data_IF_786021549069
#
_entry.id   IF_786021549069
#
_cell.length_a   1.000
_cell.length_b   1.000
_cell.length_c   1.000
_cell.angle_alpha   90.00
_cell.angle_beta   90.00
_cell.angle_gamma   90.00
#
_symmetry.space_group_name_H-M   'P 1'
#
loop_
_entity.id
_entity.type
_entity.pdbx_description
1 polymer ?
#
# COMPACT_ATOMS: atom_id res chain seq x y z
N UNK A 1 1.23 -10.35 -6.50
CA UNK A 1 1.61 -10.41 -8.58
C UNK A 1 0.24 -10.62 -9.41
N UNK A 2 -0.84 -11.33 -9.27
CA UNK A 2 -1.39 -11.32 -10.33
C UNK A 2 -2.30 -10.22 -10.55
N UNK A 3 -2.65 -9.47 -9.74
CA UNK A 3 -3.35 -8.12 -9.94
C UNK A 3 -2.39 -7.33 -10.61
N UNK A 4 -1.43 -7.18 -10.13
CA UNK A 4 -0.42 -6.14 -10.29
C UNK A 4 -0.20 -6.52 -12.31
N UNK A 5 -0.01 -7.42 -12.53
CA UNK A 5 0.29 -8.09 -14.29
C UNK A 5 -0.96 -7.23 -14.56
N UNK A 6 -2.27 -7.56 -14.09
CA UNK A 6 -3.99 -7.47 -14.29
C UNK A 6 -3.86 -6.03 -15.01
N UNK A 7 -3.38 -5.13 -13.58
CA UNK A 7 -3.34 -3.77 -13.79
C UNK A 7 -2.73 -2.96 -15.28
N UNK A 8 -1.42 -4.12 -14.89
CA UNK A 8 -0.35 -3.22 -16.15
C UNK A 8 -1.08 -3.77 -17.46
N UNK A 9 -1.90 -4.86 -17.95
CA UNK A 9 -2.37 -4.91 -18.86
C UNK A 9 -3.48 -4.06 -19.37
N UNK A 10 -4.25 -3.50 -18.14
CA UNK A 10 -5.29 -2.65 -18.55
C UNK A 10 -4.88 -1.46 -18.79
N UNK A 11 -3.32 -0.62 -18.14
CA UNK A 11 -2.73 0.62 -17.50
C UNK A 11 -1.78 0.55 -19.12
N UNK A 12 -1.73 0.73 -20.11
CA UNK A 12 -0.91 0.87 -21.01
C UNK A 12 0.22 1.74 -20.65
N UNK A 13 -0.39 2.86 -20.07
CA UNK A 13 0.46 4.24 -19.79
C UNK A 13 1.62 3.99 -18.78
N UNK A 14 0.86 2.87 -17.62
CA UNK A 14 1.80 2.74 -16.68
C UNK A 14 2.56 1.69 -16.62
N UNK A 15 2.35 0.85 -17.66
CA UNK A 15 3.09 -0.43 -18.26
C UNK A 15 4.30 0.18 -19.07
N UNK A 16 4.09 0.87 -19.70
CA UNK A 16 5.53 1.56 -20.56
C UNK A 16 6.20 2.38 -19.13
N UNK A 17 5.40 3.45 -18.33
CA UNK A 17 6.62 3.68 -17.90
C UNK A 17 7.45 3.38 -17.00
N UNK A 18 6.65 1.95 -16.48
CA UNK A 18 7.70 0.97 -15.40
C UNK A 18 8.77 0.75 -16.40
N UNK A 19 8.21 0.05 -17.97
CA UNK A 19 9.26 -0.63 -18.71
C UNK A 19 10.45 -0.12 -18.75
N UNK A 20 9.76 1.78 -19.31
CA UNK A 20 11.21 2.71 -19.71
C UNK A 20 11.92 2.72 -18.22
N UNK A 21 11.10 2.75 -17.06
CA UNK A 21 12.03 2.44 -15.66
C UNK A 21 12.98 1.53 -15.88
N UNK A 22 12.59 0.05 -15.70
CA UNK A 22 13.40 -0.62 -15.69
C UNK A 22 14.22 -1.00 -17.19
N UNK A 23 14.08 -0.47 -18.20
CA UNK A 23 14.95 -0.60 -18.95
C UNK A 23 16.10 0.60 -18.90
N UNK A 24 15.83 1.56 -18.52
CA UNK A 24 17.08 2.76 -18.23
C UNK A 24 17.84 2.72 -16.61
N UNK A 25 17.19 1.86 -15.97
CA UNK A 25 17.69 1.43 -14.42
C UNK A 25 18.80 0.37 -14.42
N UNK A 26 18.11 -0.78 -15.29
CA UNK A 26 18.61 -2.02 -15.06
C UNK A 26 19.59 -2.35 -16.09
N UNK A 27 19.29 -1.94 -17.41
CA UNK A 27 20.28 -2.28 -18.49
C UNK A 27 20.81 -1.50 -18.77
N UNK A 28 20.53 -0.07 -18.94
CA UNK A 28 21.21 0.93 -19.83
C UNK A 28 22.66 1.27 -18.36
N UNK A 29 21.99 1.50 -17.17
CA UNK A 29 22.87 2.12 -16.24
C UNK A 29 23.78 0.61 -15.24
N UNK A 30 23.10 -0.12 -15.06
CA UNK A 30 23.85 -1.09 -14.08
C UNK A 30 23.77 -2.58 -15.34
N UNK A 31 24.25 -2.14 -16.78
CA UNK A 31 24.24 -3.21 -17.72
C UNK A 31 23.56 -4.72 -17.98
N UNK A 32 22.63 -4.50 -17.34
CA UNK A 32 21.91 -6.01 -17.15
C UNK A 32 22.03 -6.56 -16.06
N UNK A 33 22.71 -5.83 -14.63
CA UNK A 33 22.80 -6.62 -13.43
C UNK A 33 21.40 -6.63 -12.45
N UNK A 34 20.90 -7.20 -12.15
CA UNK A 34 20.01 -7.47 -10.89
C UNK A 34 20.70 -7.33 -9.78
N UNK A 35 20.88 -6.23 -9.01
CA UNK A 35 21.43 -6.23 -7.79
C UNK A 35 20.59 -5.19 -6.65
N UNK A 36 20.74 -5.60 -5.40
CA UNK A 36 20.15 -4.96 -4.29
C UNK A 36 20.17 -3.31 -4.10
N UNK A 37 21.26 -3.24 -4.80
CA UNK A 37 21.00 -1.59 -5.31
C UNK A 37 20.35 -1.09 -6.85
N UNK A 38 20.71 -2.10 -7.66
CA UNK A 38 19.65 -1.43 -8.91
C UNK A 38 18.08 -1.83 -8.36
N UNK A 39 17.53 -2.90 -7.69
CA UNK A 39 16.32 -2.94 -6.95
C UNK A 39 15.85 -1.51 -6.34
N UNK A 40 16.65 -0.96 -5.61
CA UNK A 40 16.55 0.36 -4.65
C UNK A 40 16.01 1.47 -5.84
N UNK A 41 16.58 1.41 -6.67
CA UNK A 41 16.64 2.61 -7.64
C UNK A 41 14.97 2.32 -8.27
N UNK A 42 14.46 1.31 -8.12
CA UNK A 42 13.19 0.88 -9.25
C UNK A 42 12.15 1.58 -8.57
N UNK A 43 11.73 3.24 -7.96
CA UNK A 43 11.15 3.89 -7.68
C UNK A 43 9.60 3.55 -7.84
N UNK A 44 9.66 3.55 -9.51
CA UNK A 44 8.51 3.50 -10.23
C UNK A 44 7.24 2.32 -9.91
N UNK A 45 8.55 0.89 -10.13
CA UNK A 45 8.01 0.00 -9.50
C UNK A 45 7.68 -0.79 -8.32
N UNK A 46 8.13 0.13 -7.20
CA UNK A 46 7.92 0.25 -6.02
C UNK A 46 6.13 0.55 -5.61
N UNK A 47 6.14 1.78 -6.37
CA UNK A 47 4.82 2.42 -6.35
C UNK A 47 3.64 1.60 -6.97
N UNK A 48 3.95 0.98 -8.42
CA UNK A 48 2.80 0.24 -8.64
C UNK A 48 2.91 -1.25 -7.67
N UNK A 49 3.59 -1.90 -7.41
CA UNK A 49 3.31 -2.74 -5.90
C UNK A 49 2.51 -2.47 -5.26
N UNK A 50 2.88 -1.02 -4.68
CA UNK A 50 2.32 -0.45 -3.32
C UNK A 50 0.66 0.01 -3.81
N UNK A 51 0.53 0.58 -5.09
CA UNK A 51 -1.15 0.59 -5.45
C UNK A 51 -1.76 -0.53 -5.48
N UNK A 52 -0.85 -1.77 -6.16
CA UNK A 52 -1.97 -3.19 -6.26
C UNK A 52 -2.25 -3.24 -4.99
N UNK A 53 -1.22 -3.07 -4.14
CA UNK A 53 -1.45 -3.75 -2.68
C UNK A 53 -2.91 -3.05 -1.74
N UNK A 54 -2.96 -1.62 -2.09
CA UNK A 54 -4.02 -0.34 -1.61
C UNK A 54 -5.49 -1.34 -2.79
N UNK A 55 -5.30 -1.32 -3.62
CA UNK A 55 -6.49 -1.93 -4.95
C UNK A 55 -6.48 -3.24 -4.07
N UNK A 56 -5.76 -4.49 -4.09
CA UNK A 56 -6.00 -5.43 -3.90
C UNK A 56 -5.21 -6.07 -2.24
N UNK A 57 -6.38 -5.23 -1.25
CA UNK A 57 -5.57 -5.95 -0.15
C UNK A 57 -5.91 -7.01 0.08
N UNK A 58 -4.16 -7.82 0.77
CA UNK A 58 -4.13 -9.23 1.12
C UNK A 58 -4.93 -9.93 2.28
N UNK A 59 -5.22 -8.58 2.99
CA UNK A 59 -6.66 -8.63 3.91
C UNK A 59 -7.27 -7.48 4.23
N UNK A 60 -8.61 -7.46 3.89
CA UNK A 60 -9.61 -7.22 4.29
C UNK A 60 -10.43 -6.03 5.03
N UNK A 61 -9.79 -6.88 6.23
CA UNK A 61 -10.32 -6.80 7.55
C UNK A 61 -9.73 -7.31 8.69
N UNK A 62 -8.68 -6.49 9.28
CA UNK A 62 -7.86 -6.88 10.22
C UNK A 62 -8.17 -6.95 11.69
N UNK A 63 -8.59 -8.07 12.60
CA UNK A 63 -9.37 -7.93 13.95
C UNK A 63 -8.01 -7.63 14.88
N UNK A 64 -8.49 -6.81 15.50
CA UNK A 64 -7.84 -6.87 17.29
C UNK A 64 -8.36 -6.71 18.49
N UNK A 65 -8.17 -7.05 19.73
CA UNK A 65 -8.20 -7.53 20.53
C UNK A 65 -7.98 -6.13 21.57
N UNK A 66 -8.64 -5.74 22.47
CA UNK A 66 -8.71 -4.86 23.68
C UNK A 66 -8.22 -5.06 24.58
N UNK A 67 -6.65 -4.90 24.94
CA UNK A 67 -5.90 -5.33 26.08
C UNK A 67 -6.42 -4.81 27.35
N UNK A 68 -7.45 -3.81 27.50
CA UNK A 68 -7.90 -3.77 28.65
C UNK A 68 -9.45 -2.64 28.58
N UNK A 69 -9.92 -2.27 29.21
CA UNK A 69 -11.05 -1.37 29.46
C UNK A 69 -10.88 0.07 28.61
N UNK A 70 -11.11 0.59 27.47
CA UNK A 70 -10.00 1.70 26.92
C UNK A 70 -11.47 2.96 26.37
N UNK A 71 -11.54 3.77 26.75
CA UNK A 71 -12.38 5.05 25.35
C UNK A 71 -11.52 5.19 24.51
N UNK A 72 -12.71 5.07 23.27
CA UNK A 72 -11.79 5.48 21.92
C UNK A 72 -11.88 6.87 21.86
N UNK A 73 -10.79 7.55 21.43
CA UNK A 73 -10.15 9.05 21.52
C UNK A 73 -11.47 9.37 20.50
N UNK A 74 -12.03 10.75 20.95
CA UNK A 74 -12.77 11.57 20.08
C UNK A 74 -14.29 10.70 20.01
N UNK A 75 -14.56 9.04 20.87
CA UNK A 75 -16.35 9.08 20.86
C UNK A 75 -16.66 8.52 22.15
N UNK A 76 -17.49 8.29 22.46
CA UNK A 76 -18.23 7.54 23.81
C UNK A 76 -18.02 6.24 23.84
N UNK A 77 -17.26 5.70 23.15
CA UNK A 77 -17.37 4.31 22.90
C UNK A 77 -16.29 3.72 23.36
N UNK A 78 -16.59 3.03 24.74
CA UNK A 78 -15.58 2.43 25.75
C UNK A 78 -15.76 0.84 25.26
N UNK A 79 -14.58 0.32 24.50
CA UNK A 79 -13.90 -0.76 24.78
C UNK A 79 -13.78 -1.90 26.08
N UNK A 80 -14.19 -2.69 26.50
CA UNK A 80 -14.42 -3.94 26.99
C UNK A 80 -12.98 -4.58 27.24
N UNK A 81 -12.01 -5.01 28.40
CA UNK A 81 -11.04 -6.01 27.99
C UNK A 81 -11.99 -7.20 26.95
N UNK A 82 -10.59 -7.88 26.27
CA UNK A 82 -11.00 -8.75 25.51
C UNK A 82 -12.18 -8.06 24.38
N UNK A 83 -12.63 -7.65 24.25
CA UNK A 83 -13.43 -7.02 22.84
C UNK A 83 -12.48 -7.02 21.55
N UNK A 84 -13.31 -7.48 20.70
CA UNK A 84 -13.16 -7.57 19.67
C UNK A 84 -13.27 -6.28 18.41
N UNK A 85 -11.91 -5.72 17.81
CA UNK A 85 -12.39 -4.83 17.04
C UNK A 85 -11.96 -5.33 15.79
N UNK A 86 -12.82 -4.83 14.49
CA UNK A 86 -12.62 -5.36 13.06
C UNK A 86 -11.80 -3.82 12.40
N UNK A 87 -10.63 -3.70 12.27
CA UNK A 87 -9.97 -2.14 11.48
C UNK A 87 -10.78 -2.85 9.81
N UNK A 88 -11.93 -1.77 9.10
CA UNK A 88 -11.93 -2.34 7.60
C UNK A 88 -11.13 -1.76 6.91
N UNK A 89 -9.40 -2.57 6.82
CA UNK A 89 -8.26 -2.01 5.74
C UNK A 89 -8.99 -1.57 4.56
N UNK A 90 -9.83 -2.73 3.63
CA UNK A 90 -10.37 -2.51 1.98
C UNK A 90 -11.26 -1.01 2.40
N UNK A 91 -11.69 -0.50 3.64
CA UNK A 91 -12.50 0.94 3.34
C UNK A 91 -11.95 1.82 3.62
N UNK A 92 -10.65 1.66 4.18
CA UNK A 92 -9.60 3.00 4.27
C UNK A 92 -9.40 3.01 3.13
N UNK A 93 -9.11 2.08 2.45
CA UNK A 93 -7.86 2.32 0.95
C UNK A 93 -8.97 2.37 0.10
N UNK A 94 -10.11 2.18 0.53
CA UNK A 94 -10.89 3.28 -0.62
C UNK A 94 -11.59 4.45 -0.80
N UNK A 95 -11.31 5.05 0.42
CA UNK A 95 -11.80 5.93 1.53
C UNK A 95 -11.71 7.27 0.47
N UNK A 96 -12.16 8.31 0.03
CA UNK A 96 -11.56 9.42 -0.78
C UNK A 96 -11.28 10.27 -0.48
N UNK A 97 -11.40 10.39 1.20
CA UNK A 97 -10.56 11.00 1.87
C UNK A 97 -9.30 11.18 1.77
N UNK A 98 -8.92 10.10 1.76
CA UNK A 98 -7.35 9.65 1.49
C UNK A 98 -6.71 9.15 0.03
N UNK A 99 -7.56 8.86 -0.61
CA UNK A 99 -7.25 8.30 -2.05
C UNK A 99 -8.38 9.18 -3.22
N UNK A 100 -7.94 10.00 -3.21
CA UNK A 100 -9.19 10.83 -4.58
C UNK A 100 -9.43 9.89 -5.67
N UNK A 101 -10.35 9.70 -6.39
CA UNK A 101 -10.87 8.65 -7.07
C UNK A 101 -10.10 7.31 -7.03
N UNK A 102 -10.55 6.57 -5.84
CA UNK A 102 -9.52 5.70 -5.26
C UNK A 102 -9.57 4.07 -6.28
N UNK A 103 -11.09 3.97 -7.36
CA UNK A 103 -10.95 3.14 -7.98
C UNK A 103 -10.21 3.31 -9.10
N UNK A 104 -9.51 4.27 -9.57
CA UNK A 104 -8.27 4.26 -10.42
C UNK A 104 -7.32 3.89 -10.02
N UNK A 105 -6.52 3.05 -10.96
CA UNK A 105 -5.14 2.47 -10.63
C UNK A 105 -4.10 3.45 -11.05
N UNK A 106 -3.49 4.23 -9.99
CA UNK A 106 -2.45 5.40 -9.80
C UNK A 106 -1.20 5.33 -9.02
N UNK A 107 -0.20 4.73 -9.64
CA UNK A 107 0.75 4.77 -9.00
C UNK A 107 1.45 5.79 -8.37
N UNK A 108 1.35 7.10 -8.77
CA UNK A 108 1.56 8.25 -8.36
C UNK A 108 1.54 8.98 -6.86
N UNK A 109 0.14 7.90 -6.40
CA UNK A 109 -0.36 8.03 -5.08
C UNK A 109 1.17 7.69 -3.74
N UNK A 110 1.84 7.25 -4.39
CA UNK A 110 2.71 6.63 -3.63
C UNK A 110 4.42 7.33 -4.24
N UNK A 111 4.07 8.16 -4.97
CA UNK A 111 5.44 9.45 -4.77
C UNK A 111 5.73 9.94 -3.24
N UNK A 112 6.59 9.93 -3.07
CA UNK A 112 7.35 10.63 -1.98
C UNK A 112 7.04 11.63 -0.98
N UNK A 113 6.23 12.76 -2.17
CA UNK A 113 5.30 13.44 -1.65
C UNK A 113 3.97 13.38 -1.31
N UNK A 114 3.02 12.30 -1.75
CA UNK A 114 2.03 11.76 -1.49
C UNK A 114 2.18 11.18 -0.02
N UNK A 115 3.10 9.93 0.08
CA UNK A 115 3.54 9.52 1.36
C UNK A 115 3.40 10.18 2.26
N UNK A 116 3.99 11.18 1.87
CA UNK A 116 4.20 12.00 3.30
C UNK A 116 3.51 12.59 3.98
N UNK A 117 2.48 13.29 3.02
CA UNK A 117 1.04 14.32 3.41
C UNK A 117 0.43 13.14 3.87
N UNK A 118 -0.29 11.49 3.42
CA UNK A 118 -0.88 10.97 3.53
C UNK A 118 -0.75 10.48 5.40
N UNK A 119 -1.91 10.16 5.69
CA UNK A 119 -1.68 9.87 7.40
C UNK A 119 -1.93 8.29 7.54
N UNK A 120 -0.56 7.91 8.39
CA UNK A 120 0.42 6.40 8.91
C UNK A 120 -0.63 5.67 8.61
N UNK A 121 -1.50 5.57 9.19
CA UNK A 121 -2.39 4.29 9.09
C UNK A 121 -3.61 4.37 7.92
N UNK A 122 -3.34 4.81 6.72
CA UNK A 122 -4.37 5.15 5.78
C UNK A 122 -4.07 3.80 4.83
N UNK A 123 -2.44 3.71 4.68
CA UNK A 123 -2.03 2.14 3.95
C UNK A 123 -1.04 1.53 4.74
N UNK A 124 -2.22 0.53 4.83
CA UNK A 124 -2.06 -0.87 5.61
C UNK A 124 -1.57 -1.98 5.33
N UNK A 125 -0.97 -2.09 4.32
CA UNK A 125 -0.95 -3.86 3.09
C UNK A 125 -0.47 -4.72 4.09
N UNK A 126 0.29 -4.68 4.92
CA UNK A 126 1.12 -5.76 5.67
C UNK A 126 0.79 -5.44 7.77
N UNK A 127 -0.08 -4.87 7.95
CA UNK A 127 -0.64 -4.39 9.14
C UNK A 127 0.18 -3.43 10.00
N UNK A 128 -0.30 -3.21 11.50
CA UNK A 128 0.39 -2.36 11.64
C UNK A 128 0.55 -2.64 13.29
N UNK A 129 1.95 -2.37 14.05
CA UNK A 129 2.26 -2.78 15.61
C UNK A 129 3.07 -3.74 15.58
N UNK A 130 2.85 -4.65 16.79
CA UNK A 130 4.08 -5.70 16.96
C UNK A 130 3.72 -7.31 16.03
N UNK A 131 2.45 -7.38 15.55
CA UNK A 131 2.20 -8.60 15.02
C UNK A 131 2.24 -8.29 13.60
N UNK A 132 2.67 -6.82 13.03
CA UNK A 132 2.76 -6.80 11.71
C UNK A 132 3.69 -8.06 10.52
N UNK A 133 3.26 -7.78 9.15
CA UNK A 133 3.93 -9.09 8.63
C UNK A 133 5.19 -8.88 8.83
N UNK A 134 6.20 -9.87 8.97
CA UNK A 134 7.62 -10.13 8.68
C UNK A 134 8.20 -10.31 7.72
N UNK A 135 7.49 -10.52 6.69
CA UNK A 135 8.07 -10.94 5.36
C UNK A 135 9.03 -10.10 4.22
#
# INVERSE_FOLDING_TARGET
LAFALHELAKNQDVQEKLFQEIKQQVFEKNNGELSLETLKQLTYMAQVFDETLRMYPIIDLQRKVSASSVQIPGTDITLKRDDYIFVPIRGIHYDEKYYPDPYKFDPERFSPENVKSRHPCAFLPFGLGPRHCIG
#
